data_IF_530188596330
#
_entry.id   IF_530188596330
#
_cell.length_a   1.000
_cell.length_b   1.000
_cell.length_c   1.000
_cell.angle_alpha   90.00
_cell.angle_beta   90.00
_cell.angle_gamma   90.00
#
_symmetry.space_group_name_H-M   'P 1'
#
loop_
_entity.id
_entity.type
_entity.pdbx_description
1 polymer ?
#
# COMPACT_ATOMS: atom_id res chain seq x y z
N UNK A 1 -6.18 17.95 2.46
CA UNK A 1 -6.11 16.88 1.62
C UNK A 1 -7.18 16.07 2.40
N UNK A 2 -8.25 15.73 1.62
CA UNK A 2 -9.38 15.33 2.02
C UNK A 2 -9.14 13.35 1.62
N UNK A 3 -9.69 12.66 2.37
CA UNK A 3 -9.19 11.21 2.08
C UNK A 3 -9.51 10.59 0.81
N UNK A 4 -10.57 10.95 0.52
CA UNK A 4 -11.07 10.59 -1.12
C UNK A 4 -10.02 10.74 -1.95
N UNK A 5 -9.11 12.33 -2.11
CA UNK A 5 -8.31 12.42 -3.27
C UNK A 5 -6.73 11.97 -2.49
N UNK A 6 -6.22 11.50 -1.63
CA UNK A 6 -4.86 10.77 -1.51
C UNK A 6 -5.49 9.39 -1.70
N UNK A 7 -6.46 8.96 -1.13
CA UNK A 7 -6.75 7.35 -2.18
C UNK A 7 -6.68 7.10 -3.72
N UNK A 8 -7.26 8.29 -4.12
CA UNK A 8 -7.11 8.42 -5.97
C UNK A 8 -5.69 8.60 -6.20
N UNK A 9 -4.69 9.69 -5.55
CA UNK A 9 -3.84 9.31 -5.72
C UNK A 9 -2.76 8.33 -6.05
N UNK A 10 -2.71 7.58 -4.19
CA UNK A 10 -2.29 6.57 -4.32
C UNK A 10 -2.15 5.59 -4.66
N UNK A 11 -3.55 5.05 -5.33
CA UNK A 11 -4.24 4.23 -6.54
C UNK A 11 -3.15 4.70 -8.12
N UNK A 12 -3.13 5.84 -8.18
CA UNK A 12 -2.93 6.25 -9.46
C UNK A 12 -1.30 5.68 -9.48
N UNK A 13 -0.37 5.70 -8.15
CA UNK A 13 0.88 5.69 -8.12
C UNK A 13 1.28 4.34 -7.97
N UNK A 14 0.18 3.28 -7.34
CA UNK A 14 0.37 1.80 -7.80
C UNK A 14 0.33 1.15 -8.93
N UNK A 15 -0.37 1.64 -9.53
CA UNK A 15 -0.63 1.68 -11.46
C UNK A 15 0.61 1.78 -12.06
N UNK A 16 1.03 3.06 -11.65
CA UNK A 16 2.36 3.23 -12.30
C UNK A 16 3.28 2.82 -12.08
N UNK A 17 3.89 1.82 -10.70
CA UNK A 17 4.79 1.52 -10.09
C UNK A 17 4.71 -0.45 -11.28
N UNK A 18 3.50 -0.76 -10.74
CA UNK A 18 3.12 -1.93 -11.45
C UNK A 18 3.70 -2.18 -13.16
N UNK A 19 2.86 -1.48 -13.63
CA UNK A 19 2.85 -1.27 -15.25
C UNK A 19 4.37 -0.47 -16.10
N UNK A 20 5.00 -0.12 -15.01
CA UNK A 20 6.24 0.66 -15.28
C UNK A 20 7.50 -0.78 -15.92
N UNK A 21 8.11 -0.62 -16.63
CA UNK A 21 9.30 -1.28 -16.75
C UNK A 21 10.84 -1.18 -15.96
N UNK A 22 10.23 -0.87 -15.12
CA UNK A 22 11.32 -0.48 -13.72
C UNK A 22 11.82 -2.16 -13.21
N UNK A 23 13.14 -2.68 -13.15
CA UNK A 23 13.44 -3.76 -12.44
C UNK A 23 12.44 -4.24 -11.58
N UNK A 24 12.77 -5.30 -10.99
CA UNK A 24 11.75 -5.94 -9.59
C UNK A 24 12.30 -5.27 -8.21
N UNK A 25 13.50 -4.76 -7.94
CA UNK A 25 13.92 -4.22 -7.12
C UNK A 25 13.61 -2.72 -6.70
N UNK A 26 13.47 -2.40 -8.29
CA UNK A 26 12.96 -0.86 -8.14
C UNK A 26 11.33 -0.28 -8.36
N UNK A 27 10.70 -1.85 -8.07
CA UNK A 27 9.23 -1.92 -8.38
C UNK A 27 9.02 -1.94 -6.55
N UNK A 28 10.21 -3.12 -5.90
CA UNK A 28 10.06 -3.09 -4.53
C UNK A 28 10.04 -2.31 -3.58
N UNK A 29 11.22 -1.17 -3.73
CA UNK A 29 11.55 -0.38 -3.26
C UNK A 29 10.38 1.10 -3.24
N UNK A 30 9.78 0.71 -4.88
CA UNK A 30 8.84 1.90 -5.23
C UNK A 30 7.52 1.46 -4.11
N UNK A 31 6.98 0.45 -4.38
CA UNK A 31 5.73 -0.10 -3.37
C UNK A 31 6.06 -0.25 -1.69
N UNK A 32 6.68 -0.67 -1.71
CA UNK A 32 7.51 -0.41 0.40
C UNK A 32 7.51 1.28 0.63
N UNK A 33 7.47 2.59 -0.20
CA UNK A 33 7.83 3.80 -0.04
C UNK A 33 6.21 3.95 -0.22
N UNK A 34 5.66 3.22 -1.01
CA UNK A 34 3.61 3.75 -1.31
C UNK A 34 3.10 3.24 0.10
N UNK A 35 3.69 2.08 0.47
CA UNK A 35 2.82 1.58 2.16
C UNK A 35 3.23 2.19 2.96
N UNK A 36 4.77 3.02 2.73
CA UNK A 36 4.84 3.87 4.11
C UNK A 36 4.06 5.03 3.95
N UNK A 37 3.92 5.81 3.05
CA UNK A 37 2.99 7.00 2.48
C UNK A 37 1.77 6.95 2.73
N UNK A 38 0.89 5.34 3.09
CA UNK A 38 -0.57 4.98 3.14
C UNK A 38 -0.61 5.30 4.75
N UNK A 39 0.30 4.52 5.26
CA UNK A 39 0.74 4.34 7.01
C UNK A 39 0.66 5.71 7.26
N UNK A 40 1.26 6.21 6.97
CA UNK A 40 0.95 7.73 7.40
C UNK A 40 -0.19 8.75 7.50
N UNK A 41 -0.52 8.64 5.90
CA UNK A 41 -1.79 9.18 5.63
C UNK A 41 -3.06 9.16 6.28
N UNK A 42 -3.50 7.56 6.44
CA UNK A 42 -4.25 6.99 6.80
C UNK A 42 -4.46 6.50 7.67
N UNK A 43 -3.19 6.83 8.59
CA UNK A 43 -2.88 6.71 10.03
C UNK A 43 -3.17 4.92 10.40
N UNK A 44 -2.40 4.34 9.69
CA UNK A 44 -2.64 2.93 9.41
C UNK A 44 -1.68 2.14 10.80
N UNK A 45 -2.48 1.15 11.46
CA UNK A 45 -1.54 0.76 12.90
C UNK A 45 -0.23 -0.23 12.08
N UNK A 46 0.49 0.28 12.45
CA UNK A 46 1.92 -0.87 12.18
C UNK A 46 1.81 -2.52 12.39
N UNK A 47 1.37 -2.79 13.89
CA UNK A 47 1.20 -3.58 14.55
C UNK A 47 -0.30 -4.34 14.67
N UNK A 48 -0.49 -5.53 14.34
CA UNK A 48 -1.48 -6.25 14.07
C UNK A 48 -1.96 -6.30 15.50
N UNK A 49 -3.68 -6.66 15.77
CA UNK A 49 -4.32 -7.34 16.75
C UNK A 49 -5.32 -5.99 16.83
N UNK A 50 -5.94 -5.63 18.09
CA UNK A 50 -6.93 -5.04 18.48
C UNK A 50 -7.16 -3.59 17.48
N UNK A 51 -5.93 -2.68 17.35
CA UNK A 51 -5.89 -1.61 16.89
C UNK A 51 -6.26 -1.63 15.33
N UNK A 52 -5.64 -2.53 14.99
CA UNK A 52 -5.75 -2.58 13.35
C UNK A 52 -7.37 -3.76 13.12
N UNK A 53 -7.57 -4.07 13.69
CA UNK A 53 -9.10 -5.09 13.50
C UNK A 53 -10.23 -3.86 14.14
N UNK A 54 -9.77 -3.30 14.27
CA UNK A 54 -10.60 -1.55 14.63
C UNK A 54 -10.43 -0.61 13.60
N UNK A 55 -9.25 -0.67 13.32
CA UNK A 55 -9.30 0.18 12.10
C UNK A 55 -9.66 -0.79 10.67
N UNK A 56 -9.85 -1.96 10.45
CA UNK A 56 -10.51 -2.57 9.45
C UNK A 56 -11.92 -2.11 9.52
N UNK A 57 -12.31 -2.26 10.84
CA UNK A 57 -13.91 -1.90 11.03
C UNK A 57 -14.08 -0.57 10.35
N UNK A 58 -13.12 0.59 10.54
CA UNK A 58 -13.94 1.71 9.63
C UNK A 58 -13.03 2.30 8.73
N UNK A 59 -12.11 1.36 8.27
CA UNK A 59 -11.63 1.75 7.12
C UNK A 59 -11.07 0.85 6.25
N UNK A 60 -11.90 -0.51 5.73
CA UNK A 60 -11.63 -1.82 5.15
C UNK A 60 -11.13 -1.46 4.01
N UNK A 61 -12.02 -0.15 3.24
CA UNK A 61 -11.39 0.24 1.88
C UNK A 61 -9.80 0.60 1.86
N UNK A 62 -9.43 0.94 2.94
CA UNK A 62 -7.66 1.13 2.60
C UNK A 62 -7.38 0.25 3.16
N UNK A 63 -7.46 -0.95 4.27
CA UNK A 63 -6.72 -1.95 4.54
C UNK A 63 -6.92 -2.67 3.41
N UNK A 64 -7.84 -2.70 2.65
CA UNK A 64 -7.43 -4.13 1.37
C UNK A 64 -6.71 -3.32 0.38
N UNK A 65 -6.73 -2.01 -0.19
CA UNK A 65 -5.64 -1.44 -0.61
C UNK A 65 -4.48 -1.73 -0.17
N UNK A 66 -4.56 -1.35 0.57
CA UNK A 66 -3.20 -1.69 1.53
C UNK A 66 -2.46 -2.95 1.18
N UNK A 67 -3.06 -4.33 1.44
CA UNK A 67 -2.99 -5.49 1.46
C UNK A 67 -2.50 -6.01 -0.40
N UNK A 68 -3.07 -4.91 -1.15
CA UNK A 68 -3.03 -5.69 -2.28
C UNK A 68 -1.74 -4.97 -2.56
N UNK A 69 -1.35 -3.60 -2.50
CA UNK A 69 -0.11 -3.13 -2.20
C UNK A 69 1.15 -4.11 -1.74
N UNK A 70 0.75 -4.44 -0.79
CA UNK A 70 1.71 -5.50 -0.04
C UNK A 70 1.81 -6.96 -0.93
N UNK A 71 0.87 -7.44 -1.58
CA UNK A 71 0.81 -8.69 -1.95
C UNK A 71 1.44 -8.29 -3.31
N UNK A 72 1.53 -7.27 -3.97
CA UNK A 72 2.16 -6.83 -5.48
C UNK A 72 3.78 -6.75 -4.93
N UNK A 73 4.24 -6.29 -4.16
CA UNK A 73 5.57 -6.37 -3.69
C UNK A 73 6.30 -7.34 -3.08
N UNK A 74 5.46 -8.39 -2.37
CA UNK A 74 5.87 -9.86 -2.05
C UNK A 74 5.91 -10.74 -3.53
N UNK A 75 5.00 -10.37 -4.21
CA UNK A 75 5.43 -11.40 -5.76
C UNK A 75 6.79 -11.31 -6.42
N UNK A 76 7.10 -9.85 -6.25
CA UNK A 76 8.43 -9.31 -6.91
C UNK A 76 9.77 -9.84 -5.72
N UNK A 77 9.26 -10.59 -4.99
CA UNK A 77 10.30 -11.03 -3.91
C UNK A 77 10.81 -12.93 -4.21
N UNK A 78 9.99 -13.31 -5.07
CA UNK A 78 9.70 -15.11 -5.72
C UNK A 78 10.81 -15.59 -6.63
N UNK A 79 11.73 -14.12 -6.88
CA UNK A 79 13.01 -14.55 -7.69
C UNK A 79 14.45 -14.26 -7.15
N UNK A 80 15.00 -15.23 -6.32
CA UNK A 80 15.90 -15.54 -5.73
C UNK A 80 16.50 -17.16 -5.88
#
# INVERSE_FOLDING_TARGET
MNKETSMKEMKKRFEEIVDSKAEDGDKDLRLAILMTDMEKVFSIPAIAGKRLEAFEKKHSDVLEFYREVSAARKFNEEVI
#
